data_IF_354503107661
#
_entry.id   IF_354503107661
#
_cell.length_a   1.000
_cell.length_b   1.000
_cell.length_c   1.000
_cell.angle_alpha   90.00
_cell.angle_beta   90.00
_cell.angle_gamma   90.00
#
_symmetry.space_group_name_H-M   'P 1'
#
loop_
_entity.id
_entity.type
_entity.pdbx_description
1 polymer ?
#
# COMPACT_ATOMS: atom_id res chain seq x y z
N UNK A 1 -34.88 47.05 -41.17
CA UNK A 1 -34.76 45.17 -41.13
C UNK A 1 -33.89 44.61 -40.96
N UNK A 2 -32.58 44.78 -39.79
CA UNK A 2 -31.42 44.60 -39.80
C UNK A 2 -31.03 43.86 -38.23
N UNK A 3 -32.19 44.12 -37.65
CA UNK A 3 -32.39 43.43 -36.33
C UNK A 3 -32.10 42.08 -35.98
N UNK A 4 -32.40 40.69 -37.09
CA UNK A 4 -32.72 39.68 -36.96
C UNK A 4 -31.37 38.56 -37.14
N UNK A 5 -30.54 39.36 -37.87
CA UNK A 5 -29.17 38.14 -38.35
C UNK A 5 -28.07 38.52 -37.14
N UNK A 6 -28.81 39.42 -36.97
CA UNK A 6 -27.28 39.93 -34.95
C UNK A 6 -27.54 39.05 -34.41
N UNK A 7 -28.67 38.75 -33.99
CA UNK A 7 -29.38 38.12 -33.06
C UNK A 7 -29.19 36.05 -33.40
N UNK A 8 -28.71 35.61 -34.37
CA UNK A 8 -29.01 34.97 -34.56
C UNK A 8 -27.53 34.45 -34.75
N UNK A 9 -26.45 34.67 -34.84
CA UNK A 9 -25.06 34.87 -34.90
C UNK A 9 -24.82 35.09 -33.36
N UNK A 10 -25.13 35.84 -32.40
CA UNK A 10 -24.49 35.40 -30.75
C UNK A 10 -24.93 34.51 -30.37
N UNK A 11 -26.27 33.83 -30.61
CA UNK A 11 -27.24 32.62 -30.55
C UNK A 11 -26.51 31.24 -30.48
N UNK A 12 -25.59 31.15 -31.89
CA UNK A 12 -24.60 30.20 -32.77
C UNK A 12 -23.60 30.65 -31.77
N UNK A 13 -22.63 31.66 -30.94
CA UNK A 13 -21.42 32.06 -30.58
C UNK A 13 -21.56 31.45 -29.22
N UNK A 14 -22.38 31.23 -28.65
CA UNK A 14 -22.98 31.21 -27.39
C UNK A 14 -23.44 29.70 -27.12
N UNK A 15 -23.69 28.67 -27.77
CA UNK A 15 -23.99 27.40 -28.02
C UNK A 15 -22.83 26.69 -28.44
N UNK A 16 -21.85 27.27 -29.38
CA UNK A 16 -20.23 27.25 -29.60
C UNK A 16 -19.24 26.62 -28.11
N UNK A 17 -19.83 27.70 -27.55
CA UNK A 17 -18.64 27.86 -26.20
C UNK A 17 -19.23 27.37 -24.75
N UNK A 18 -20.21 27.21 -25.09
CA UNK A 18 -20.95 26.50 -23.65
C UNK A 18 -20.86 24.64 -24.30
N UNK A 19 -20.65 24.58 -25.69
CA UNK A 19 -20.24 23.00 -26.01
C UNK A 19 -18.96 22.76 -26.06
N UNK A 20 -17.89 23.37 -26.25
CA UNK A 20 -16.13 23.65 -25.94
C UNK A 20 -16.01 23.30 -24.42
N UNK A 21 -16.85 24.16 -23.29
CA UNK A 21 -16.74 24.37 -22.40
C UNK A 21 -17.09 23.03 -21.63
N UNK A 22 -18.16 22.66 -22.00
CA UNK A 22 -18.58 20.95 -21.69
C UNK A 22 -17.51 20.13 -21.86
N UNK A 23 -17.21 19.84 -23.47
CA UNK A 23 -16.00 18.96 -23.67
C UNK A 23 -14.84 19.02 -22.92
N UNK A 24 -14.41 20.50 -22.60
CA UNK A 24 -12.84 20.52 -21.90
C UNK A 24 -12.99 20.16 -20.18
N UNK A 25 -14.35 20.35 -19.65
CA UNK A 25 -14.56 19.58 -18.30
C UNK A 25 -14.76 18.16 -18.42
N UNK A 26 -15.17 17.67 -19.34
CA UNK A 26 -15.52 16.29 -19.96
C UNK A 26 -14.02 15.43 -19.66
N UNK A 27 -12.97 16.01 -21.23
CA UNK A 27 -12.36 16.32 -21.15
C UNK A 27 -11.20 15.85 -19.59
N UNK A 28 -11.04 17.04 -18.63
CA UNK A 28 -10.24 17.01 -17.61
C UNK A 28 -10.55 16.53 -17.00
N UNK A 29 -11.68 15.69 -16.91
CA UNK A 29 -12.48 15.08 -15.73
C UNK A 29 -12.11 13.45 -16.38
N UNK A 30 -12.04 12.81 -17.69
CA UNK A 30 -11.64 11.54 -17.92
C UNK A 30 -10.13 11.67 -17.47
N UNK A 31 -9.52 12.48 -18.22
CA UNK A 31 -8.32 12.61 -17.54
C UNK A 31 -7.43 12.19 -16.10
N UNK A 32 -7.86 12.98 -15.25
CA UNK A 32 -7.87 12.59 -14.14
C UNK A 32 -8.12 11.56 -13.30
N UNK A 33 -9.68 10.77 -13.86
CA UNK A 33 -9.57 9.61 -13.34
C UNK A 33 -8.64 8.34 -14.30
N UNK A 34 -8.31 8.90 -15.36
CA UNK A 34 -7.35 7.92 -16.12
C UNK A 34 -5.89 7.80 -15.64
N UNK A 35 -5.52 8.96 -14.93
CA UNK A 35 -4.74 9.27 -13.99
C UNK A 35 -4.58 8.54 -12.22
N UNK A 36 -6.06 8.65 -11.91
CA UNK A 36 -6.10 7.71 -10.46
C UNK A 36 -5.98 5.96 -10.66
N UNK A 37 -6.78 5.55 -11.90
CA UNK A 37 -6.37 4.57 -12.86
C UNK A 37 -4.70 3.96 -12.65
N UNK A 38 -4.04 4.46 -13.24
CA UNK A 38 -2.48 4.69 -13.28
C UNK A 38 -2.12 4.00 -12.18
N UNK A 39 -2.12 5.36 -11.25
CA UNK A 39 -1.64 5.31 -9.68
C UNK A 39 -2.18 4.00 -8.82
N UNK A 40 -3.40 4.15 -8.93
CA UNK A 40 -4.00 2.59 -8.35
C UNK A 40 -3.51 1.42 -9.30
N UNK A 41 -3.11 1.01 -10.63
CA UNK A 41 -2.58 0.36 -10.97
C UNK A 41 -1.13 -0.15 -10.67
N UNK A 42 -0.30 1.28 -10.14
CA UNK A 42 0.87 1.18 -10.00
C UNK A 42 0.99 0.37 -8.62
N UNK A 43 0.18 0.73 -7.47
CA UNK A 43 0.04 0.76 -6.04
C UNK A 43 -0.56 -0.69 -5.93
N UNK A 44 -1.36 -1.45 -7.11
CA UNK A 44 -1.67 -2.70 -6.72
C UNK A 44 -0.20 -3.61 -6.75
N UNK A 45 1.13 -3.61 -7.53
CA UNK A 45 1.66 -4.23 -7.70
C UNK A 45 3.34 -3.90 -7.19
N UNK A 46 3.19 -2.37 -6.10
CA UNK A 46 4.22 -2.43 -5.36
C UNK A 46 3.72 -0.41 -4.39
N UNK A 47 5.02 -1.04 -3.28
CA UNK A 47 4.89 -0.53 -2.04
C UNK A 47 6.04 0.40 -2.04
N UNK A 48 6.25 1.81 -1.66
CA UNK A 48 7.35 1.96 -1.23
C UNK A 48 9.04 2.14 -2.35
N UNK A 49 8.62 1.95 -3.39
CA UNK A 49 9.57 1.28 -4.51
C UNK A 49 10.13 0.15 -4.84
N UNK A 50 9.16 -0.51 -3.63
CA UNK A 50 9.24 -2.10 -3.87
C UNK A 50 8.04 -2.35 -4.73
N UNK A 51 8.40 -3.55 -5.56
CA UNK A 51 7.57 -4.59 -6.80
C UNK A 51 7.18 -5.58 -6.08
N UNK A 52 5.83 -6.65 -5.75
CA UNK A 52 5.92 -7.61 -5.25
C UNK A 52 6.40 -8.30 -6.59
N UNK A 53 6.95 -9.28 -6.65
CA UNK A 53 7.70 -10.59 -7.78
C UNK A 53 9.26 -9.91 -8.01
N UNK A 54 10.01 -8.75 -7.32
CA UNK A 54 11.07 -8.40 -7.38
C UNK A 54 12.32 -9.77 -6.23
N UNK A 55 13.27 -9.96 -6.84
CA UNK A 55 14.14 -10.77 -6.47
C UNK A 55 14.98 -9.97 -5.32
N UNK A 56 15.61 -10.66 -4.32
CA UNK A 56 16.08 -10.44 -2.82
C UNK A 56 17.34 -9.25 -3.46
N UNK A 57 18.05 -9.57 -4.65
CA UNK A 57 18.81 -8.51 -5.18
C UNK A 57 18.29 -7.33 -5.93
N UNK A 58 17.22 -7.43 -5.98
CA UNK A 58 16.73 -6.39 -6.78
C UNK A 58 15.98 -5.52 -5.40
N UNK A 59 15.64 -5.77 -4.71
CA UNK A 59 15.94 -5.26 -2.87
C UNK A 59 16.95 -4.87 -2.22
N UNK A 60 18.02 -5.42 -2.51
CA UNK A 60 19.25 -5.37 -1.99
C UNK A 60 19.71 -3.92 -2.73
N UNK A 61 19.73 -4.13 -3.92
CA UNK A 61 20.04 -2.89 -5.10
C UNK A 61 18.93 -1.89 -5.22
N UNK A 62 18.00 -2.06 -4.58
CA UNK A 62 17.07 -0.50 -4.24
C UNK A 62 17.14 0.35 -3.09
N UNK A 63 16.91 -0.70 -2.09
CA UNK A 63 16.97 -0.25 -0.54
C UNK A 63 18.43 -0.52 0.56
N UNK A 64 19.52 -1.39 -0.34
CA UNK A 64 20.79 -1.95 0.25
C UNK A 64 20.46 -2.59 1.26
N UNK A 65 21.72 -2.92 1.66
CA UNK A 65 21.62 -4.26 2.16
C UNK A 65 21.06 -4.44 3.70
N UNK A 66 20.19 -5.29 4.01
CA UNK A 66 18.77 -4.91 5.11
C UNK A 66 19.32 -5.23 6.59
N UNK A 67 19.58 -3.90 7.58
CA UNK A 67 19.70 -4.09 8.36
C UNK A 67 19.73 -5.34 9.20
N UNK A 68 18.67 -5.63 9.33
CA UNK A 68 18.15 -6.86 10.12
C UNK A 68 17.36 -7.97 9.51
N UNK A 69 17.35 -9.21 9.60
CA UNK A 69 16.56 -10.33 9.11
C UNK A 69 15.29 -11.39 9.86
N UNK A 70 14.82 -11.80 9.70
CA UNK A 70 13.84 -12.23 10.25
C UNK A 70 14.23 -14.09 10.26
N UNK A 71 14.00 -14.51 11.26
CA UNK A 71 14.02 -16.17 11.21
C UNK A 71 12.68 -16.82 11.17
N UNK A 72 12.89 -17.92 10.95
CA UNK A 72 11.33 -18.69 10.84
C UNK A 72 10.84 -18.72 12.14
N UNK A 73 9.29 -17.81 12.77
CA UNK A 73 8.82 -17.91 14.30
C UNK A 73 9.22 -19.68 14.72
N UNK A 74 10.06 -19.45 15.59
CA UNK A 74 10.13 -20.97 16.41
C UNK A 74 9.63 -20.51 18.18
N UNK A 75 9.08 -21.63 18.79
CA UNK A 75 8.46 -21.46 19.97
C UNK A 75 9.59 -21.09 20.80
N UNK A 76 9.07 -19.99 22.24
CA UNK A 76 9.83 -20.04 22.79
C UNK A 76 9.47 -20.26 24.53
N UNK A 77 10.12 -21.06 25.03
CA UNK A 77 9.45 -21.51 26.27
C UNK A 77 9.16 -20.54 27.23
N UNK A 78 10.21 -19.34 27.06
CA UNK A 78 9.91 -18.45 28.33
C UNK A 78 9.20 -17.57 27.89
N UNK A 79 9.01 -16.87 26.88
CA UNK A 79 8.14 -16.09 26.66
C UNK A 79 6.42 -17.09 26.32
N UNK A 80 6.44 -18.27 26.60
CA UNK A 80 4.90 -19.08 26.45
C UNK A 80 4.85 -18.84 25.15
N UNK A 81 4.87 -18.54 23.75
CA UNK A 81 4.74 -18.35 22.80
C UNK A 81 5.81 -18.51 21.51
N UNK A 82 5.28 -18.54 20.26
CA UNK A 82 5.67 -18.30 18.91
C UNK A 82 6.69 -16.94 18.83
N UNK A 83 7.71 -16.93 18.84
CA UNK A 83 8.59 -15.59 18.82
C UNK A 83 9.21 -15.70 17.49
N UNK A 84 9.70 -14.45 16.42
CA UNK A 84 10.23 -14.55 15.44
C UNK A 84 11.68 -13.48 15.98
N UNK A 85 12.86 -14.59 15.63
CA UNK A 85 14.57 -14.22 15.99
C UNK A 85 14.36 -13.33 14.85
N UNK A 86 14.77 -11.81 15.37
CA UNK A 86 15.94 -10.79 14.97
C UNK A 86 16.74 -11.05 15.25
N UNK A 87 18.06 -10.92 13.40
CA UNK A 87 18.88 -10.54 13.55
C UNK A 87 19.50 -9.27 12.81
N UNK A 88 20.81 -9.04 13.41
CA UNK A 88 21.35 -7.93 13.00
C UNK A 88 22.78 -8.24 11.65
N UNK A 89 22.41 -7.62 10.94
CA UNK A 89 23.62 -7.49 9.88
C UNK A 89 24.93 -6.85 9.55
N UNK A 90 24.55 -5.68 10.42
CA UNK A 90 25.83 -4.81 10.93
C UNK A 90 27.04 -5.23 11.60
N UNK A 91 26.52 -6.44 12.93
CA UNK A 91 27.27 -6.79 13.77
C UNK A 91 27.65 -5.72 15.11
N UNK A 92 26.14 -4.52 15.27
CA UNK A 92 26.20 -3.76 16.36
C UNK A 92 25.84 -4.65 17.62
N UNK A 93 25.13 -5.42 17.77
CA UNK A 93 24.55 -6.07 18.46
C UNK A 93 24.95 -7.08 18.85
N UNK A 94 26.09 -7.48 20.03
CA UNK A 94 26.40 -8.95 19.90
C UNK A 94 25.21 -9.85 20.54
N UNK A 95 24.00 -9.69 20.62
CA UNK A 95 23.19 -10.61 21.44
C UNK A 95 22.04 -10.77 20.29
N UNK A 96 22.17 -10.24 19.02
CA UNK A 96 21.54 -10.66 17.63
C UNK A 96 22.47 -10.38 16.77
N UNK A 97 23.64 -10.95 16.71
CA UNK A 97 24.81 -11.30 15.77
C UNK A 97 23.55 -12.77 15.08
N UNK A 98 23.82 -12.12 13.35
CA UNK A 98 23.59 -12.96 12.55
C UNK A 98 24.37 -14.76 12.82
N UNK A 99 24.41 -15.66 12.40
CA UNK A 99 24.72 -16.82 12.65
C UNK A 99 26.03 -16.73 11.14
N UNK A 100 27.68 -16.49 11.78
CA UNK A 100 28.47 -16.61 10.85
C UNK A 100 28.24 -17.99 9.27
N UNK A 101 27.51 -18.93 9.50
CA UNK A 101 27.37 -19.92 8.27
C UNK A 101 26.55 -19.35 8.08
N UNK A 102 25.15 -18.61 7.94
CA UNK A 102 24.21 -18.03 7.24
C UNK A 102 24.10 -16.74 6.44
N UNK A 103 23.67 -16.95 5.29
CA UNK A 103 23.99 -15.24 4.56
C UNK A 103 22.12 -14.73 4.58
N UNK A 104 22.50 -13.04 4.50
CA UNK A 104 21.10 -12.65 4.63
C UNK A 104 19.99 -13.41 3.44
N UNK A 105 20.64 -13.77 2.14
CA UNK A 105 19.41 -14.38 1.63
C UNK A 105 19.01 -16.02 1.70
N UNK A 106 19.45 -16.31 3.01
CA UNK A 106 19.02 -17.55 3.71
C UNK A 106 17.47 -17.19 4.71
N UNK A 107 17.69 -15.98 4.64
CA UNK A 107 16.09 -15.59 5.43
C UNK A 107 15.11 -14.80 4.72
N UNK A 108 13.85 -15.09 4.80
CA UNK A 108 12.63 -14.94 3.90
C UNK A 108 11.98 -13.49 4.51
N UNK A 109 12.07 -13.17 5.78
CA UNK A 109 11.96 -11.27 6.22
C UNK A 109 12.82 -10.79 6.51
N UNK A 110 13.06 -9.78 5.62
CA UNK A 110 14.09 -8.67 6.01
C UNK A 110 13.16 -7.26 6.54
N UNK A 111 14.03 -6.63 7.23
CA UNK A 111 13.28 -5.43 8.28
C UNK A 111 14.32 -3.89 7.51
N UNK A 112 13.80 -3.29 7.05
CA UNK A 112 14.52 -1.54 6.74
C UNK A 112 13.89 -0.71 7.93
N UNK A 113 14.56 -0.20 8.76
CA UNK A 113 14.35 0.67 9.67
C UNK A 113 14.94 2.34 9.38
N UNK A 114 13.76 3.17 9.16
CA UNK A 114 13.74 3.96 8.48
C UNK A 114 13.47 5.09 9.92
N UNK A 115 13.60 6.43 9.61
CA UNK A 115 13.24 7.73 10.79
C UNK A 115 12.02 7.39 11.01
N UNK A 116 10.86 7.32 10.12
CA UNK A 116 9.25 7.59 10.90
C UNK A 116 8.84 6.19 10.33
N UNK A 117 9.38 4.97 10.12
CA UNK A 117 8.81 3.68 9.90
C UNK A 117 9.55 2.58 9.90
N UNK A 118 8.64 1.18 10.10
CA UNK A 118 9.42 0.34 9.44
C UNK A 118 9.52 -0.37 8.11
N UNK A 119 9.81 -0.65 7.62
CA UNK A 119 9.55 -1.62 6.18
C UNK A 119 10.04 -2.74 6.63
N UNK A 120 8.82 -4.02 6.10
CA UNK A 120 9.40 -4.98 6.34
C UNK A 120 8.92 -6.02 5.12
N UNK A 121 10.23 -6.65 4.28
CA UNK A 121 9.65 -7.74 3.13
C UNK A 121 9.73 -9.21 3.21
N UNK A 122 8.93 -9.47 3.24
CA UNK A 122 8.55 -11.13 3.04
C UNK A 122 8.67 -11.23 1.54
N UNK A 123 9.47 -12.62 1.14
CA UNK A 123 10.16 -13.28 0.34
C UNK A 123 9.19 -14.88 0.25
N UNK A 124 8.82 -15.39 -1.01
CA UNK A 124 8.62 -16.57 -0.97
C UNK A 124 9.53 -17.58 -0.98
N UNK A 125 9.04 -18.54 -0.46
CA UNK A 125 10.58 -19.48 -0.16
C UNK A 125 10.86 -19.98 -1.06
N UNK A 126 10.39 -20.54 -2.43
CA UNK A 126 10.91 -20.99 -3.44
C UNK A 126 10.97 -20.30 -4.68
N UNK A 127 10.50 -19.38 -4.79
CA UNK A 127 11.00 -18.35 -6.23
C UNK A 127 11.71 -17.73 -5.52
N UNK A 128 12.23 -17.16 -4.32
CA UNK A 128 13.03 -15.78 -3.64
C UNK A 128 12.87 -14.87 -4.15
N UNK A 129 11.21 -14.37 -4.01
CA UNK A 129 10.64 -13.15 -4.73
C UNK A 129 9.80 -12.75 -3.52
N UNK A 130 9.67 -11.12 -3.67
CA UNK A 130 8.72 -10.46 -2.56
C UNK A 130 7.37 -11.01 -2.56
N UNK A 131 7.04 -11.61 -1.86
CA UNK A 131 5.47 -12.01 -1.79
C UNK A 131 4.53 -11.51 -0.74
N UNK A 132 5.36 -10.14 0.05
CA UNK A 132 5.19 -9.41 1.22
C UNK A 132 5.61 -8.34 1.14
N UNK A 133 4.97 -7.02 1.67
CA UNK A 133 5.65 -5.66 1.84
C UNK A 133 4.72 -4.96 3.13
N UNK A 134 5.39 -5.11 4.00
CA UNK A 134 4.49 -4.18 5.57
C UNK A 134 5.38 -2.84 5.64
N UNK A 135 4.63 -2.14 6.05
CA UNK A 135 4.95 -0.75 6.53
C UNK A 135 4.47 -1.17 8.39
N UNK A 136 5.27 -0.49 9.27
CA UNK A 136 4.97 -0.42 10.67
C UNK A 136 5.36 0.93 11.13
N UNK A 137 4.45 1.91 11.76
CA UNK A 137 4.35 3.28 12.54
C UNK A 137 4.68 2.89 14.01
N UNK A 138 6.03 2.98 14.28
CA UNK A 138 6.58 2.63 16.09
C UNK A 138 5.63 4.04 16.88
N UNK A 139 4.43 4.57 16.66
CA UNK A 139 4.46 6.13 17.46
C UNK A 139 3.32 6.96 16.46
N UNK A 140 3.27 8.03 17.11
CA UNK A 140 2.31 9.07 16.76
C UNK A 140 3.39 10.13 15.58
N UNK A 141 4.34 9.79 15.79
CA UNK A 141 5.56 10.71 15.03
C UNK A 141 5.84 9.58 13.43
N UNK A 142 5.16 8.78 13.98
CA UNK A 142 6.17 7.68 12.72
C UNK A 142 4.76 7.39 12.01
N UNK A 143 5.15 7.51 10.55
CA UNK A 143 4.52 7.14 9.73
C UNK A 143 4.47 6.56 8.38
N UNK A 144 3.45 5.57 7.83
CA UNK A 144 3.55 4.78 7.13
C UNK A 144 2.84 5.29 5.70
N UNK A 145 3.39 5.73 4.78
CA UNK A 145 3.17 6.45 3.62
C UNK A 145 1.74 5.99 3.33
N UNK A 146 0.72 6.69 2.06
CA UNK A 146 -0.51 6.47 1.87
C UNK A 146 -0.31 5.71 0.53
N UNK A 147 -1.19 3.98 1.23
CA UNK A 147 -1.72 3.14 0.03
C UNK A 147 -3.07 2.90 0.04
N UNK A 148 -3.38 3.16 -1.28
CA UNK A 148 -4.67 3.47 -1.62
C UNK A 148 -5.68 4.66 -0.24
N UNK A 149 -5.24 5.69 -0.35
CA UNK A 149 -5.53 6.51 0.66
C UNK A 149 -5.81 6.18 1.97
N UNK A 150 -5.26 5.30 2.30
CA UNK A 150 -5.10 5.28 3.93
C UNK A 150 -3.56 5.00 4.48
N UNK A 151 -2.96 5.57 5.56
CA UNK A 151 -1.99 6.14 6.08
C UNK A 151 -1.83 5.46 7.54
N UNK A 152 -0.91 5.48 8.25
CA UNK A 152 -0.97 4.62 9.52
C UNK A 152 -1.47 6.15 10.35
N UNK A 153 -1.65 6.67 10.08
CA UNK A 153 -2.51 7.97 10.84
C UNK A 153 -4.54 7.55 11.10
N UNK A 154 -4.94 7.00 10.05
CA UNK A 154 -6.26 6.66 9.54
C UNK A 154 -6.93 5.96 10.54
N UNK A 155 -8.09 6.28 10.80
CA UNK A 155 -9.19 5.67 12.02
C UNK A 155 -9.75 3.84 11.14
N UNK A 156 -10.22 3.50 11.98
CA UNK A 156 -10.82 2.16 11.20
C UNK A 156 -12.03 2.59 10.46
N UNK A 157 -13.12 4.06 10.92
CA UNK A 157 -13.96 4.93 10.19
C UNK A 157 -13.50 5.35 8.30
N UNK A 158 -12.20 5.78 8.78
CA UNK A 158 -11.64 5.97 7.54
C UNK A 158 -10.96 4.99 6.70
N UNK A 159 -10.59 3.62 7.11
CA UNK A 159 -10.49 2.71 6.46
C UNK A 159 -11.47 1.93 5.76
N UNK A 160 -13.24 2.25 6.65
CA UNK A 160 -13.95 1.54 6.08
C UNK A 160 -14.62 2.57 4.98
N UNK A 161 -14.96 3.91 5.27
CA UNK A 161 -14.57 4.75 4.32
C UNK A 161 -14.52 4.60 2.60
N UNK A 162 -12.78 4.72 3.30
CA UNK A 162 -12.09 4.64 2.01
C UNK A 162 -12.20 3.63 1.19
N UNK A 163 -12.52 2.38 1.63
CA UNK A 163 -11.78 0.76 1.24
C UNK A 163 -13.17 0.12 0.54
N UNK A 164 -14.14 0.45 1.66
CA UNK A 164 -15.77 -0.59 1.85
C UNK A 164 -15.27 -1.52 2.78
N UNK A 165 -16.12 -2.47 2.58
CA UNK A 165 -16.21 -3.69 3.28
C UNK A 165 -15.04 -4.40 3.30
N UNK A 166 -14.33 -4.92 4.43
CA UNK A 166 -13.46 -5.76 4.33
C UNK A 166 -13.61 -7.51 3.81
N UNK A 167 -12.97 -7.91 3.46
CA UNK A 167 -13.14 -9.35 3.02
C UNK A 167 -13.21 -10.41 4.38
N UNK A 168 -11.91 -10.02 4.98
CA UNK A 168 -11.98 -10.96 6.05
C UNK A 168 -11.14 -9.83 7.53
N UNK A 169 -11.84 -10.55 8.56
CA UNK A 169 -11.32 -9.66 9.63
C UNK A 169 -10.62 -10.54 10.83
N UNK A 170 -9.78 -10.38 11.70
CA UNK A 170 -9.20 -10.90 13.07
C UNK A 170 -8.61 -10.38 13.75
N UNK A 171 -8.88 -10.38 15.21
CA UNK A 171 -8.63 -10.00 16.68
C UNK A 171 -7.71 -10.82 17.00
N UNK A 172 -6.65 -9.90 16.90
CA UNK A 172 -5.63 -10.60 18.12
C UNK A 172 -5.17 -9.75 19.52
N UNK A 173 -5.31 -10.13 20.39
CA UNK A 173 -5.01 -9.55 21.58
C UNK A 173 -6.08 -8.03 21.76
N UNK A 174 -5.30 -6.79 21.51
CA UNK A 174 -5.57 -5.99 21.34
C UNK A 174 -5.79 -5.03 20.32
N UNK A 175 -5.57 -5.88 19.11
CA UNK A 175 -5.50 -5.17 17.72
C UNK A 175 -6.74 -6.19 17.00
N UNK A 176 -6.93 -5.26 15.81
CA UNK A 176 -7.66 -5.76 14.51
C UNK A 176 -7.25 -5.66 13.40
N UNK A 177 -7.42 -6.74 12.09
CA UNK A 177 -6.53 -6.42 11.06
C UNK A 177 -7.83 -6.86 9.89
N UNK A 178 -8.01 -5.49 8.60
CA UNK A 178 -9.02 -6.18 8.37
C UNK A 178 -7.91 -6.50 6.89
N UNK A 179 -8.85 -7.29 5.81
CA UNK A 179 -7.88 -7.91 4.61
C UNK A 179 -9.41 -7.55 3.76
N UNK A 180 -8.25 -6.98 2.25
CA UNK A 180 -8.96 -7.17 1.09
C UNK A 180 -8.68 -7.32 -0.12
N UNK A 181 -8.84 -8.73 -0.11
CA UNK A 181 -7.97 -9.55 -1.32
C UNK A 181 -8.06 -9.42 -2.34
N UNK A 182 -8.97 -8.26 -3.01
CA UNK A 182 -9.06 -7.91 -4.20
C UNK A 182 -8.08 -6.80 -5.35
N UNK A 183 -7.30 -6.00 -3.70
CA UNK A 183 -6.51 -5.52 -3.64
C UNK A 183 -5.16 -5.78 -3.33
N UNK A 184 -5.12 -7.09 -2.36
CA UNK A 184 -4.20 -7.43 -2.03
C UNK A 184 -3.36 -6.35 -0.54
N UNK A 185 -4.44 -6.15 0.22
CA UNK A 185 -4.43 -5.53 1.22
C UNK A 185 -4.83 -5.52 2.60
N UNK A 186 -3.74 -5.70 3.36
CA UNK A 186 -4.33 -5.99 4.93
C UNK A 186 -3.83 -4.35 5.41
N UNK A 187 -4.56 -3.97 6.55
CA UNK A 187 -5.15 -3.33 7.40
C UNK A 187 -5.13 -3.90 8.79
N UNK A 188 -4.06 -3.29 9.77
CA UNK A 188 -3.97 -3.64 11.32
C UNK A 188 -3.73 -2.36 12.02
N UNK A 189 -4.57 -2.66 13.18
CA UNK A 189 -5.01 -1.41 13.56
C UNK A 189 -4.85 -1.91 15.38
N UNK A 190 -4.47 -0.71 16.02
CA UNK A 190 -4.74 -0.78 17.94
C UNK A 190 -5.41 0.50 18.05
N UNK A 191 -6.46 0.28 18.79
CA UNK A 191 -6.96 1.35 19.60
C UNK A 191 -7.71 2.40 18.73
N UNK A 192 -8.07 1.63 17.70
CA UNK A 192 -9.22 2.09 15.98
C UNK A 192 -8.37 2.98 15.20
N UNK A 193 -7.02 2.57 15.40
CA UNK A 193 -6.13 3.53 14.40
C UNK A 193 -4.95 2.46 13.51
N UNK A 194 -4.72 2.67 12.37
CA UNK A 194 -3.77 1.86 11.74
C UNK A 194 -2.49 2.15 12.57
N UNK A 195 -2.16 0.83 12.50
CA UNK A 195 -0.32 1.04 12.90
C UNK A 195 0.45 0.08 11.81
N UNK A 196 -0.31 -0.51 11.12
CA UNK A 196 0.53 -1.44 10.06
C UNK A 196 -0.45 -1.63 8.90
N UNK A 197 0.35 -1.20 7.45
CA UNK A 197 -0.16 -2.24 6.56
C UNK A 197 0.69 -3.25 5.74
N UNK A 198 0.45 -4.32 5.11
CA UNK A 198 0.71 -5.15 4.18
C UNK A 198 0.44 -5.18 3.29
N UNK A 199 1.04 -4.67 2.39
CA UNK A 199 0.90 -5.67 0.49
C UNK A 199 0.84 -6.78 0.41
N UNK A 200 0.27 -7.63 -0.44
CA UNK A 200 0.68 -8.98 -0.88
C UNK A 200 0.21 -8.81 -2.36
N UNK A 201 -0.06 -10.14 -2.95
CA UNK A 201 -0.13 -10.39 -4.17
C UNK A 201 -1.76 -10.14 -4.14
N UNK A 202 -2.35 -9.43 -5.21
CA UNK A 202 -3.83 -9.28 -5.06
C UNK A 202 -4.73 -10.96 -5.59
N UNK A 203 -5.65 -11.35 -5.32
CA UNK A 203 -6.57 -12.69 -5.10
C UNK A 203 -7.52 -12.62 -6.05
N UNK A 204 -7.27 -10.92 -6.25
CA UNK A 204 -9.21 -10.48 -7.17
C UNK A 204 -8.99 -9.39 -8.30
N UNK A 205 -10.33 -9.05 -8.92
CA UNK A 205 -9.97 -8.05 -10.31
C UNK A 205 -9.88 -6.65 -9.12
N UNK A 206 -8.43 -6.50 -9.14
CA UNK A 206 -8.42 -5.16 -8.69
C UNK A 206 -9.18 -4.25 -9.81
N UNK A 207 -9.13 -4.20 -10.68
CA UNK A 207 -9.97 -3.51 -12.06
C UNK A 207 -11.43 -3.04 -11.33
N UNK A 208 -12.20 -4.18 -11.16
CA UNK A 208 -13.73 -4.35 -10.54
C UNK A 208 -13.68 -3.74 -9.39
N UNK A 209 -12.73 -4.07 -8.23
CA UNK A 209 -12.62 -3.44 -7.49
C UNK A 209 -12.42 -1.31 -7.42
N UNK A 210 -11.84 -1.06 -8.30
CA UNK A 210 -11.50 0.12 -8.31
C UNK A 210 -12.67 0.92 -9.05
N UNK A 211 -13.41 0.40 -10.21
CA UNK A 211 -14.36 0.68 -10.62
C UNK A 211 -15.80 0.86 -9.53
N UNK A 212 -15.69 -0.18 -8.60
CA UNK A 212 -16.97 -0.20 -7.44
C UNK A 212 -16.88 0.77 -6.38
N UNK A 213 -15.52 1.26 -6.15
CA UNK A 213 -15.54 2.45 -4.49
C UNK A 213 -14.68 3.01 -5.15
N UNK A 214 -14.19 3.45 -6.30
CA UNK A 214 -12.78 4.83 -6.62
C UNK A 214 -13.85 5.54 -7.57
N UNK A 215 -14.52 4.95 -8.37
CA UNK A 215 -14.95 5.56 -9.86
C UNK A 215 -16.21 6.15 -9.67
N UNK A 216 -17.01 5.45 -8.95
CA UNK A 216 -18.72 6.01 -8.72
C UNK A 216 -18.58 6.67 -7.33
N UNK A 217 -17.82 6.55 -6.06
CA UNK A 217 -17.79 7.63 -5.47
C UNK A 217 -17.55 8.72 -5.73
N UNK A 218 -18.36 9.48 -6.34
CA UNK A 218 -18.60 11.18 -6.56
C UNK A 218 -18.12 11.74 -4.84
N UNK A 219 -17.34 13.07 -5.09
CA UNK A 219 -17.34 13.82 -3.66
C UNK A 219 -18.63 14.52 -3.77
#
# INVERSE_FOLDING_TARGET
>A
MSGGEQGRRRRGMAVRIIAASALATLAAWVWIKVQAYHDFRRDLTSYRGIRLGDTMEEIEYALGYPPFVLDAPAYDAEMGGYSMRVYQTDNKDPQNLMPASMKVQDFLGWQYQQDSHRIDVTFDATKKQVSGIGCYANGPAQQCPSIFGIDSNSSEDDVLASLGKADAYKYEGPSKSYRYDAIGLEVSMEKRRVYMVEKTPPQGSGARWFFSHRLLSLP
#
